data_IF_294420622063
#
_entry.id   IF_294420622063
#
_cell.length_a   1.000
_cell.length_b   1.000
_cell.length_c   1.000
_cell.angle_alpha   90.00
_cell.angle_beta   90.00
_cell.angle_gamma   90.00
#
_symmetry.space_group_name_H-M   'P 1'
#
loop_
_entity.id
_entity.type
_entity.pdbx_description
1 polymer ?
#
# COMPACT_ATOMS: atom_id res chain seq x y z
N UNK A 1 1.10 -1.01 27.28
CA UNK A 1 1.37 -0.64 25.65
C UNK A 1 -0.31 -0.62 24.99
N UNK A 2 -1.09 -1.37 25.79
CA UNK A 2 -2.94 -1.54 25.07
C UNK A 2 -3.52 -0.46 25.31
N UNK A 3 -3.33 0.63 26.41
CA UNK A 3 -4.05 1.46 26.93
C UNK A 3 -3.97 2.63 26.20
N UNK A 4 -3.28 2.79 25.18
CA UNK A 4 -2.95 4.18 24.68
C UNK A 4 -3.22 4.25 23.19
N UNK A 5 -3.57 2.71 22.49
CA UNK A 5 -3.70 2.63 21.07
C UNK A 5 -5.67 2.79 20.88
N UNK A 6 -5.96 2.09 22.36
CA UNK A 6 -7.69 1.90 22.51
C UNK A 6 -8.09 3.63 23.00
N UNK A 7 -7.54 4.25 23.22
CA UNK A 7 -8.02 5.84 23.56
C UNK A 7 -7.97 6.78 22.07
N UNK A 8 -7.10 6.21 21.18
CA UNK A 8 -7.19 6.79 19.39
C UNK A 8 -8.72 5.94 19.17
N UNK A 9 -9.19 4.75 19.06
CA UNK A 9 -9.69 3.81 18.50
C UNK A 9 -11.02 4.93 18.75
N UNK A 10 -11.55 5.11 17.49
CA UNK A 10 -12.89 5.43 17.08
C UNK A 10 -13.39 7.19 17.48
N UNK A 11 -11.82 7.79 17.71
CA UNK A 11 -11.70 9.63 17.58
C UNK A 11 -11.14 9.88 16.12
N UNK A 12 -10.73 8.91 15.39
CA UNK A 12 -10.21 9.44 14.12
C UNK A 12 -9.91 8.21 13.07
N UNK A 13 -11.24 7.75 12.86
CA UNK A 13 -11.50 6.24 11.70
C UNK A 13 -10.62 7.37 10.58
N UNK A 14 -9.38 6.76 10.33
CA UNK A 14 -8.82 7.15 8.69
C UNK A 14 -8.44 6.11 8.00
N UNK A 15 -9.32 6.83 6.14
CA UNK A 15 -8.94 5.67 5.42
C UNK A 15 -7.67 6.20 4.28
N UNK A 16 -7.01 5.42 4.16
CA UNK A 16 -6.00 5.11 3.24
C UNK A 16 -6.04 4.90 1.81
N UNK A 17 -6.19 5.37 0.95
CA UNK A 17 -6.04 5.18 -0.42
C UNK A 17 -4.82 5.51 -1.39
N UNK A 18 -4.33 4.49 -1.87
CA UNK A 18 -2.97 4.39 -2.10
C UNK A 18 -3.63 4.35 -3.92
N UNK A 19 -2.49 4.71 -4.58
CA UNK A 19 -2.88 5.15 -5.86
C UNK A 19 -1.44 5.22 -7.19
N UNK A 20 -1.18 3.54 -7.87
CA UNK A 20 -0.27 3.57 -8.41
C UNK A 20 -0.16 4.05 -9.67
N UNK A 21 0.29 5.26 -10.35
CA UNK A 21 0.07 5.29 -12.47
C UNK A 21 1.68 5.14 -12.79
N UNK A 22 1.46 4.40 -13.61
CA UNK A 22 2.95 4.34 -14.37
C UNK A 22 3.07 5.36 -15.12
N UNK A 23 4.18 6.19 -15.27
CA UNK A 23 4.91 6.93 -16.12
C UNK A 23 5.57 6.53 -17.45
N UNK A 24 6.53 5.67 -16.96
CA UNK A 24 7.99 4.85 -17.98
C UNK A 24 7.35 3.15 -17.60
N UNK A 25 8.74 2.54 -18.00
CA UNK A 25 8.85 0.83 -18.01
C UNK A 25 9.51 1.00 -16.51
N UNK A 26 10.37 2.02 -15.95
CA UNK A 26 10.53 1.57 -14.49
C UNK A 26 10.48 2.72 -13.74
N UNK A 27 9.18 3.46 -14.09
CA UNK A 27 9.09 4.75 -13.27
C UNK A 27 7.18 5.05 -12.98
N UNK A 28 6.95 4.88 -11.79
CA UNK A 28 5.76 5.44 -11.35
C UNK A 28 5.59 6.22 -10.66
N UNK A 29 4.51 6.80 -10.37
CA UNK A 29 3.66 8.27 -9.28
C UNK A 29 2.80 7.25 -8.45
N UNK A 30 3.43 7.32 -7.07
CA UNK A 30 2.25 7.05 -5.97
C UNK A 30 1.78 8.15 -5.41
N UNK A 31 0.63 8.01 -5.01
CA UNK A 31 -0.54 9.24 -4.12
C UNK A 31 -1.18 8.36 -3.34
N UNK A 32 -1.00 9.02 -2.16
CA UNK A 32 -1.73 8.53 -0.97
C UNK A 32 -2.61 9.97 -0.73
N UNK A 33 -3.69 9.52 -0.56
CA UNK A 33 -4.96 10.21 0.38
C UNK A 33 -5.61 9.74 1.21
N UNK A 34 -5.96 10.68 2.12
CA UNK A 34 -6.75 10.26 3.50
C UNK A 34 -7.77 10.93 3.48
N UNK A 35 -8.65 9.80 3.63
CA UNK A 35 -9.79 10.41 4.37
C UNK A 35 -10.24 10.26 6.14
N UNK A 36 -10.41 11.32 6.76
CA UNK A 36 -10.99 10.96 8.10
C UNK A 36 -12.35 11.81 8.61
N UNK A 37 -12.78 10.49 9.15
CA UNK A 37 -14.39 10.72 9.52
C UNK A 37 -14.49 12.18 10.83
N UNK A 38 -15.21 12.91 10.58
CA UNK A 38 -15.50 13.40 11.05
C UNK A 38 -16.42 13.48 12.29
N UNK A 39 -15.89 14.04 13.67
CA UNK A 39 -16.95 13.97 14.80
C UNK A 39 -17.81 15.04 15.05
N UNK A 40 -18.65 15.00 14.87
CA UNK A 40 -20.15 15.78 15.32
C UNK A 40 -19.97 16.59 14.09
N UNK A 41 -19.60 16.94 13.31
CA UNK A 41 -19.48 17.52 11.91
C UNK A 41 -17.80 18.58 12.12
N UNK A 42 -17.19 18.13 12.49
CA UNK A 42 -16.28 18.63 12.49
C UNK A 42 -14.96 17.84 12.55
N UNK A 43 -13.81 18.52 12.39
CA UNK A 43 -12.99 17.76 11.98
C UNK A 43 -12.31 16.84 13.25
N UNK A 44 -11.58 15.89 13.15
CA UNK A 44 -10.84 15.61 14.44
C UNK A 44 -10.16 16.24 15.12
N UNK A 45 -10.54 16.85 16.22
CA UNK A 45 -9.66 17.84 17.18
C UNK A 45 -8.47 16.78 17.66
N UNK A 46 -7.59 18.25 18.30
CA UNK A 46 -6.46 17.84 19.14
C UNK A 46 -4.85 17.22 18.44
N UNK A 47 -5.07 17.46 16.70
CA UNK A 47 -4.04 17.31 15.91
C UNK A 47 -3.71 15.78 15.79
N UNK A 48 -5.01 14.89 16.27
CA UNK A 48 -4.69 13.59 15.59
C UNK A 48 -4.61 12.51 14.91
N UNK A 49 -5.63 13.84 14.10
CA UNK A 49 -5.55 13.46 12.48
C UNK A 49 -4.69 13.67 11.55
N UNK A 50 -4.17 14.72 12.45
CA UNK A 50 -2.94 15.44 11.58
C UNK A 50 -0.81 14.45 11.71
N UNK A 51 -1.34 13.94 13.33
CA UNK A 51 0.09 13.35 13.86
C UNK A 51 -0.48 12.08 13.04
N UNK A 52 -1.08 11.45 12.67
CA UNK A 52 -1.42 9.87 12.07
C UNK A 52 -1.16 10.01 10.49
N UNK A 53 -1.22 11.21 9.89
CA UNK A 53 -0.71 11.53 8.68
C UNK A 53 0.59 11.60 8.30
N UNK A 54 1.17 12.61 9.06
CA UNK A 54 2.63 12.90 9.56
C UNK A 54 3.57 11.24 9.68
N UNK A 55 3.12 10.64 10.25
CA UNK A 55 3.34 9.30 11.02
C UNK A 55 3.75 8.86 9.54
N UNK A 56 2.44 8.44 8.84
CA UNK A 56 2.18 7.80 7.58
C UNK A 56 3.48 8.00 6.70
N UNK A 57 3.21 9.66 6.51
CA UNK A 57 3.73 10.28 5.40
C UNK A 57 5.79 9.84 5.97
N UNK A 58 6.34 10.08 6.98
CA UNK A 58 7.46 9.78 7.74
C UNK A 58 7.98 8.19 7.22
N UNK A 59 6.73 7.13 7.61
CA UNK A 59 7.23 6.04 7.15
C UNK A 59 7.61 5.70 5.41
N UNK A 60 6.80 6.69 4.73
CA UNK A 60 6.77 6.02 3.24
C UNK A 60 8.30 6.99 3.14
N UNK A 61 8.49 7.95 3.30
CA UNK A 61 9.78 8.61 2.78
C UNK A 61 11.16 7.51 3.16
N UNK A 62 11.02 6.72 4.63
CA UNK A 62 11.72 5.90 4.59
C UNK A 62 11.87 4.85 4.12
N UNK A 63 10.99 4.15 3.59
CA UNK A 63 10.64 2.84 2.26
C UNK A 63 11.03 3.56 1.03
N UNK A 64 11.20 4.73 0.50
CA UNK A 64 11.69 5.18 -1.13
C UNK A 64 12.81 4.95 -1.12
N UNK A 65 13.42 4.92 -1.11
CA UNK A 65 14.94 4.49 -1.36
C UNK A 65 15.24 2.74 -1.22
N UNK A 66 14.37 2.14 -0.18
CA UNK A 66 14.39 0.50 -0.56
C UNK A 66 13.42 0.43 -1.69
N UNK A 67 12.61 1.16 -2.28
CA UNK A 67 11.69 1.14 -3.48
C UNK A 67 12.26 1.69 -4.48
N UNK A 68 13.20 1.97 -4.59
CA UNK A 68 13.90 2.60 -5.77
C UNK A 68 15.20 1.45 -6.20
N UNK A 69 15.36 1.20 -5.01
CA UNK A 69 16.67 -0.16 -5.18
C UNK A 69 15.90 -1.20 -5.77
N UNK A 70 14.33 -1.89 -5.48
CA UNK A 70 13.62 -2.89 -5.59
C UNK A 70 13.78 -3.10 -7.41
N UNK A 71 14.44 -4.65 -7.20
CA UNK A 71 13.87 -5.14 -8.56
C UNK A 71 12.94 -6.33 -8.84
N UNK A 72 11.99 -6.51 -9.36
CA UNK A 72 11.08 -7.48 -9.66
C UNK A 72 11.41 -8.91 -9.95
N UNK A 73 11.27 -9.73 -9.18
CA UNK A 73 11.70 -10.85 -9.17
C UNK A 73 10.24 -12.04 -9.79
N UNK A 74 10.79 -12.50 -10.80
CA UNK A 74 10.16 -13.60 -11.39
C UNK A 74 9.40 -14.53 -10.76
N UNK A 75 9.96 -14.77 -9.85
CA UNK A 75 10.47 -16.45 -8.74
C UNK A 75 10.12 -15.70 -7.77
N UNK A 76 9.51 -15.37 -6.64
CA UNK A 76 10.13 -14.33 -5.33
C UNK A 76 10.13 -15.30 -4.45
N UNK A 77 11.04 -15.63 -3.47
CA UNK A 77 11.11 -16.56 -2.36
C UNK A 77 10.35 -16.05 -1.01
N UNK A 78 9.21 -16.90 -0.71
CA UNK A 78 7.82 -16.50 0.34
C UNK A 78 8.48 -17.58 1.11
N UNK A 79 7.33 -16.95 2.39
CA UNK A 79 7.37 -17.79 3.40
C UNK A 79 5.43 -17.85 3.69
N UNK A 80 5.43 -19.07 4.82
CA UNK A 80 4.20 -18.76 5.09
C UNK A 80 3.08 -17.65 5.56
N UNK A 81 4.47 -16.51 6.12
CA UNK A 81 3.79 -15.25 6.73
C UNK A 81 3.77 -14.43 5.49
N UNK A 82 4.05 -14.22 4.69
CA UNK A 82 4.11 -13.42 3.17
C UNK A 82 2.42 -13.30 3.32
N UNK A 83 1.85 -13.88 3.51
CA UNK A 83 0.37 -13.59 3.15
C UNK A 83 -0.02 -14.34 1.49
N UNK A 84 -1.24 -13.46 0.90
CA UNK A 84 -1.15 -14.31 -0.84
C UNK A 84 -0.74 -13.53 -1.77
N UNK A 85 0.56 -13.48 -1.05
CA UNK A 85 1.61 -12.43 -2.52
C UNK A 85 1.36 -13.34 -4.33
N UNK A 86 1.28 -14.45 -4.00
CA UNK A 86 1.35 -15.61 -5.48
C UNK A 86 0.08 -14.80 -5.91
N UNK A 87 -1.11 -15.14 -5.17
CA UNK A 87 -2.61 -14.70 -5.93
C UNK A 87 -3.13 -13.73 -6.13
N UNK A 88 -2.10 -12.38 -5.72
CA UNK A 88 -2.21 -10.74 -5.94
C UNK A 88 -1.59 -11.09 -7.18
N UNK A 89 -0.57 -11.67 -6.91
CA UNK A 89 0.67 -11.38 -8.65
C UNK A 89 -0.21 -12.04 -9.58
N UNK A 90 -0.61 -13.23 -9.46
CA UNK A 90 -1.51 -14.03 -10.53
C UNK A 90 -2.40 -12.94 -11.00
N UNK A 91 -3.60 -12.61 -10.13
CA UNK A 91 -4.63 -11.22 -10.34
C UNK A 91 -3.62 -9.79 -11.04
N UNK A 92 -2.98 -9.25 -10.81
CA UNK A 92 -2.50 -8.25 -11.42
C UNK A 92 -2.06 -8.12 -12.76
N UNK A 93 -1.55 -9.78 -12.87
CA UNK A 93 -0.82 -10.03 -14.36
C UNK A 93 -2.18 -9.96 -15.46
N UNK A 94 -3.63 -9.83 -14.88
CA UNK A 94 -4.65 -9.51 -15.94
C UNK A 94 -4.78 -8.05 -16.20
N UNK A 95 -4.35 -7.44 -15.91
CA UNK A 95 -3.77 -6.01 -16.18
C UNK A 95 -3.00 -5.30 -17.04
N UNK A 96 -2.12 -6.45 -17.13
CA UNK A 96 -0.95 -6.18 -18.15
C UNK A 96 -1.19 -6.37 -19.72
N UNK A 97 -0.63 -5.05 -20.59
CA UNK A 97 -1.23 -4.79 -21.70
C UNK A 97 -0.78 -5.56 -23.11
N UNK A 98 0.41 -6.31 -22.41
CA UNK A 98 0.71 -7.85 -23.36
C UNK A 98 0.50 -9.19 -23.00
N UNK A 99 -0.43 -9.56 -23.36
CA UNK A 99 -1.30 -11.00 -23.12
C UNK A 99 -0.07 -11.60 -22.84
N UNK A 100 0.85 -11.94 -23.98
CA UNK A 100 1.71 -13.18 -23.68
C UNK A 100 2.37 -13.36 -22.44
N UNK A 101 2.76 -11.40 -22.03
CA UNK A 101 3.53 -11.26 -20.49
C UNK A 101 2.66 -11.35 -19.28
N UNK A 102 1.52 -10.96 -19.81
CA UNK A 102 0.69 -11.52 -18.56
C UNK A 102 0.50 -13.00 -17.85
N UNK A 103 0.34 -13.98 -19.55
CA UNK A 103 -0.01 -15.09 -19.16
C UNK A 103 1.31 -15.58 -18.62
N UNK A 104 2.37 -15.81 -18.68
CA UNK A 104 3.79 -16.00 -18.30
C UNK A 104 4.10 -15.46 -16.13
N UNK A 105 3.60 -14.44 -16.47
CA UNK A 105 3.40 -14.03 -15.18
C UNK A 105 2.61 -15.13 -14.17
N UNK A 106 1.32 -15.28 -14.75
CA UNK A 106 0.10 -15.41 -14.38
C UNK A 106 0.59 -17.26 -14.32
N UNK A 107 1.22 -17.73 -14.67
CA UNK A 107 1.46 -19.11 -15.13
C UNK A 107 2.89 -19.70 -13.70
N UNK A 108 3.74 -18.42 -13.57
CA UNK A 108 4.49 -18.36 -12.97
C UNK A 108 4.18 -19.06 -11.28
N UNK A 109 2.76 -18.78 -10.91
CA UNK A 109 2.14 -18.89 -9.28
C UNK A 109 0.98 -19.34 -9.48
N UNK A 110 0.72 -20.63 -10.41
CA UNK A 110 -0.72 -21.57 -10.55
C UNK A 110 -0.16 -22.96 -9.39
N UNK A 111 1.23 -22.78 -8.55
CA UNK A 111 0.75 -23.76 -7.71
C UNK A 111 0.56 -23.16 -6.16
#
# INVERSE_FOLDING_TARGET
>A
PGDNATKFEGICDTLLLGSTTPIEDEECIVRFSFLQKKVNGEAPKGGVGAAIIADIDKQVKEDIPIWEHKKFALKPVLCDMDGPIAQFRKQYATFYVNYNEAQRIAALHLD
#
